data_IF_029848449479
#
_entry.id   IF_029848449479
#
_cell.length_a   1.000
_cell.length_b   1.000
_cell.length_c   1.000
_cell.angle_alpha   90.00
_cell.angle_beta   90.00
_cell.angle_gamma   90.00
#
_symmetry.space_group_name_H-M   'P 1'
#
loop_
_entity.id
_entity.type
_entity.pdbx_description
1 polymer ?
#
# COMPACT_ATOMS: atom_id res chain seq x y z
N UNK A 1 -14.05 14.60 6.38
CA UNK A 1 -14.52 13.46 5.61
C UNK A 1 -14.00 12.72 6.56
N UNK A 2 -15.23 11.36 6.27
CA UNK A 2 -15.11 10.28 7.45
C UNK A 2 -13.71 9.30 6.62
N UNK A 3 -13.15 8.31 7.43
CA UNK A 3 -13.04 7.39 7.47
C UNK A 3 -12.79 6.51 5.74
N UNK A 4 -14.26 6.66 5.72
CA UNK A 4 -14.50 5.37 4.69
C UNK A 4 -14.64 6.52 3.63
N UNK A 5 -14.86 7.70 3.33
CA UNK A 5 -14.49 8.91 2.49
C UNK A 5 -12.95 9.02 1.90
N UNK A 6 -12.32 8.94 2.58
CA UNK A 6 -11.17 8.70 2.33
C UNK A 6 -10.75 7.35 1.50
N UNK A 7 -10.68 6.64 2.43
CA UNK A 7 -10.42 5.50 1.84
C UNK A 7 -10.74 4.81 0.26
N UNK A 8 -12.28 5.62 0.23
CA UNK A 8 -12.60 5.42 -1.21
C UNK A 8 -12.28 6.50 -2.07
N UNK A 9 -11.62 7.88 -1.28
CA UNK A 9 -10.89 8.07 -2.49
C UNK A 9 -9.50 7.81 -3.01
N UNK A 10 -9.16 6.78 -2.35
CA UNK A 10 -7.39 6.54 -2.17
C UNK A 10 -7.63 5.12 -2.68
N UNK A 11 -8.83 4.28 -2.67
CA UNK A 11 -9.11 3.02 -3.57
C UNK A 11 -9.19 3.81 -4.94
N UNK A 12 -9.91 4.54 -5.45
CA UNK A 12 -10.37 4.58 -6.42
C UNK A 12 -8.54 5.83 -7.14
N UNK A 13 -7.85 6.21 -6.90
CA UNK A 13 -6.94 6.79 -6.84
C UNK A 13 -5.82 5.75 -7.09
N UNK A 14 -5.55 4.92 -6.16
CA UNK A 14 -4.17 3.81 -6.00
C UNK A 14 -5.04 2.74 -6.70
N UNK A 15 -6.23 2.34 -6.52
CA UNK A 15 -6.89 1.01 -7.71
C UNK A 15 -6.21 -0.65 -6.56
N UNK A 16 -5.87 -1.31 -7.72
CA UNK A 16 -5.28 -2.57 -7.08
C UNK A 16 -3.67 -2.46 -6.00
N UNK A 17 -3.31 -1.06 -6.44
CA UNK A 17 -1.72 -0.83 -5.16
C UNK A 17 -2.38 -0.56 -3.68
N UNK A 18 -3.77 -0.01 -4.00
CA UNK A 18 -4.06 -0.03 -2.37
C UNK A 18 -4.30 -1.04 -1.95
N UNK A 19 -5.05 -2.15 -2.84
CA UNK A 19 -5.51 -3.27 -2.19
C UNK A 19 -4.75 -4.23 -1.79
N UNK A 20 -3.51 -4.09 -2.55
CA UNK A 20 -2.43 -5.46 -1.90
C UNK A 20 -1.22 -4.66 -0.83
N UNK A 21 -1.11 -2.76 -0.84
CA UNK A 21 -0.21 -2.77 0.03
C UNK A 21 -1.22 -3.11 1.66
N UNK A 22 -2.69 -2.59 1.40
CA UNK A 22 -3.66 -2.75 2.66
C UNK A 22 -3.31 -4.17 3.05
N UNK A 23 -3.37 -5.09 2.43
CA UNK A 23 -3.48 -6.59 2.65
C UNK A 23 -1.87 -6.99 2.84
N UNK A 24 -0.96 -6.62 2.78
CA UNK A 24 0.42 -6.86 2.94
C UNK A 24 0.71 -6.43 4.34
N UNK A 25 0.25 -4.94 4.87
CA UNK A 25 0.65 -4.35 5.77
C UNK A 25 -0.68 -4.94 6.90
N UNK A 26 -1.64 -5.42 6.76
CA UNK A 26 -2.54 -5.90 7.84
C UNK A 26 -2.09 -7.35 7.51
N UNK A 27 -1.21 -8.60 6.69
CA UNK A 27 -0.63 -9.53 7.17
C UNK A 27 0.60 -9.63 7.76
N UNK A 28 0.80 -8.90 7.62
CA UNK A 28 2.14 -8.64 8.59
C UNK A 28 1.77 -8.06 10.40
N UNK A 29 0.84 -7.39 10.57
CA UNK A 29 0.13 -6.92 11.66
C UNK A 29 1.42 -6.60 12.30
N UNK A 30 2.16 -5.40 11.76
CA UNK A 30 3.85 -5.27 13.04
C UNK A 30 3.45 -4.83 14.54
N UNK A 31 2.69 -4.36 14.82
CA UNK A 31 2.14 -3.91 15.99
C UNK A 31 1.55 -4.44 16.34
N UNK A 32 0.68 -5.72 16.10
CA UNK A 32 -0.22 -6.59 16.60
C UNK A 32 -1.63 -6.11 17.15
N UNK A 33 -1.85 -5.52 15.82
CA UNK A 33 -3.26 -4.96 16.02
C UNK A 33 -4.52 -5.78 15.93
N UNK A 34 -4.24 -6.31 14.64
CA UNK A 34 -5.09 -7.83 14.46
C UNK A 34 -4.93 -8.98 14.94
N UNK A 35 -4.06 -9.06 15.58
CA UNK A 35 -3.98 -10.45 16.38
C UNK A 35 -4.62 -10.21 17.70
N UNK A 36 -4.71 -8.71 18.39
CA UNK A 36 -5.75 -8.97 19.44
C UNK A 36 -6.90 -8.14 19.42
N UNK A 37 -7.28 -8.82 18.34
CA UNK A 37 -8.84 -8.44 18.17
C UNK A 37 -9.37 -7.26 17.13
N UNK A 38 -8.45 -6.31 16.95
CA UNK A 38 -9.08 -4.76 16.02
C UNK A 38 -9.65 -5.53 14.57
N UNK A 39 -10.37 -4.25 14.49
CA UNK A 39 -10.72 -5.07 13.09
C UNK A 39 -9.59 -4.81 11.66
N UNK A 40 -9.99 -5.83 10.42
CA UNK A 40 -9.18 -5.69 9.60
C UNK A 40 -8.92 -4.08 8.57
N UNK A 41 -9.74 -3.19 9.12
CA UNK A 41 -9.47 -1.77 8.23
C UNK A 41 -8.82 -0.89 9.46
N UNK A 42 -8.10 -1.59 10.41
CA UNK A 42 -7.74 -0.86 11.20
C UNK A 42 -6.56 -0.14 11.27
N UNK A 43 -5.51 -0.40 10.05
CA UNK A 43 -4.46 0.17 9.46
C UNK A 43 -4.81 0.89 8.30
N UNK A 44 -6.33 0.98 7.77
CA UNK A 44 -6.59 1.99 6.57
C UNK A 44 -5.83 3.69 6.55
N UNK A 45 -5.67 3.77 7.81
CA UNK A 45 -5.56 5.50 8.02
C UNK A 45 -4.01 5.20 7.49
N UNK A 46 -3.03 4.44 8.14
CA UNK A 46 -2.06 4.61 7.76
C UNK A 46 -1.53 4.43 6.66
N UNK A 47 -2.08 3.13 5.85
CA UNK A 47 -1.82 2.81 4.65
C UNK A 47 -1.78 4.26 3.50
N UNK A 48 -2.94 4.62 4.16
CA UNK A 48 -3.50 6.27 3.21
C UNK A 48 -2.50 7.06 3.74
N UNK A 49 -1.23 7.05 4.30
CA UNK A 49 -0.51 8.19 4.35
C UNK A 49 0.78 7.79 4.13
N UNK A 50 1.17 6.06 3.44
CA UNK A 50 1.98 5.71 3.24
C UNK A 50 1.73 5.52 1.85
N UNK A 51 0.71 5.16 1.02
CA UNK A 51 0.94 5.49 -0.27
C UNK A 51 1.15 6.36 -1.44
N UNK A 52 0.67 8.00 -0.99
CA UNK A 52 1.27 9.42 -1.29
C UNK A 52 2.57 9.15 -0.88
N UNK A 53 3.64 8.65 -0.61
CA UNK A 53 4.92 8.79 -0.43
C UNK A 53 5.94 7.77 -0.89
N UNK A 54 4.65 6.37 -1.38
CA UNK A 54 5.84 5.51 -2.20
C UNK A 54 6.32 5.78 -3.56
N UNK A 55 5.93 7.25 -4.05
CA UNK A 55 6.42 7.60 -5.35
C UNK A 55 7.63 8.18 -4.96
N UNK A 56 7.90 8.50 -3.91
CA UNK A 56 9.15 9.39 -3.58
C UNK A 56 10.23 8.06 -3.27
N UNK A 57 9.99 6.60 -3.24
CA UNK A 57 10.86 5.59 -3.48
C UNK A 57 11.58 5.48 -4.34
N UNK A 58 12.76 4.99 -4.15
CA UNK A 58 13.80 4.16 -5.06
C UNK A 58 14.07 2.99 -4.99
N UNK A 59 13.92 2.40 -3.76
CA UNK A 59 14.61 1.23 -3.18
C UNK A 59 13.68 0.30 -2.33
N UNK A 60 13.75 -0.65 -1.85
CA UNK A 60 13.19 -1.27 -0.77
C UNK A 60 13.17 -0.62 0.86
N UNK A 61 14.50 -0.05 0.55
CA UNK A 61 15.13 0.13 1.89
C UNK A 61 14.26 2.22 2.17
N UNK A 62 14.37 2.56 0.72
CA UNK A 62 13.44 3.71 1.16
C UNK A 62 11.58 3.68 1.58
N UNK A 63 11.03 2.53 0.87
CA UNK A 63 10.35 2.01 1.49
C UNK A 63 9.94 2.16 3.11
N UNK A 64 10.77 0.88 3.51
CA UNK A 64 11.10 0.48 4.78
C UNK A 64 10.89 1.81 5.76
N UNK A 65 12.18 2.58 5.29
CA UNK A 65 12.02 4.17 5.85
C UNK A 65 10.67 4.98 5.94
N UNK A 66 9.78 5.16 4.65
CA UNK A 66 8.50 5.15 4.75
C UNK A 66 7.45 4.66 5.79
N UNK A 67 7.57 3.52 5.40
CA UNK A 67 6.71 2.67 6.12
C UNK A 67 6.91 2.84 7.82
N UNK A 68 8.01 2.93 8.19
CA UNK A 68 8.58 3.09 9.44
C UNK A 68 7.60 4.27 10.17
N UNK A 69 8.40 5.50 9.22
CA UNK A 69 7.82 6.82 9.69
C UNK A 69 6.71 6.75 9.88
N UNK A 70 5.79 6.30 9.30
CA UNK A 70 4.22 7.11 9.17
C UNK A 70 3.51 6.08 10.52
N UNK A 71 4.37 4.76 10.60
CA UNK A 71 4.13 4.20 11.95
C UNK A 71 4.49 4.68 13.23
N UNK A 72 5.69 5.41 13.14
CA UNK A 72 6.01 6.37 14.45
C UNK A 72 4.96 7.44 14.42
N UNK A 73 5.09 8.07 13.16
CA UNK A 73 3.73 9.09 13.02
C UNK A 73 2.28 8.51 14.13
N UNK A 74 1.73 7.93 13.78
CA UNK A 74 0.55 7.66 14.30
C UNK A 74 0.38 6.75 15.27
N UNK A 75 1.82 6.04 15.79
CA UNK A 75 1.23 5.45 16.93
C UNK A 75 2.59 5.81 17.91
N UNK A 76 3.21 6.90 17.79
CA UNK A 76 4.67 6.95 18.67
C UNK A 76 5.54 5.49 18.66
N UNK A 77 7.20 5.95 18.75
CA UNK A 77 7.95 5.51 18.26
C UNK A 77 7.85 3.87 19.32
N UNK A 78 7.30 4.45 20.64
CA UNK A 78 7.61 3.31 21.62
C UNK A 78 6.53 2.20 21.43
N UNK A 79 5.44 2.51 20.58
CA UNK A 79 4.16 1.72 20.09
C UNK A 79 4.91 0.74 18.86
N UNK A 80 5.03 1.40 17.96
CA UNK A 80 5.41 1.27 16.68
C UNK A 80 7.04 0.47 17.19
N UNK A 81 7.64 0.88 17.81
CA UNK A 81 8.76 -0.42 18.14
C UNK A 81 9.76 -0.81 16.92
N UNK A 82 10.57 -1.73 17.24
CA UNK A 82 11.85 -1.56 16.27
C UNK A 82 11.63 -1.52 15.21
N UNK A 83 12.41 -0.26 13.76
CA UNK A 83 12.31 -0.49 12.68
C UNK A 83 12.55 -1.88 11.69
N UNK A 84 13.21 -3.20 12.47
CA UNK A 84 13.35 -3.91 11.87
C UNK A 84 12.37 -5.36 11.88
N UNK A 85 10.90 -4.87 12.26
CA UNK A 85 9.86 -5.67 11.89
C UNK A 85 8.83 -5.29 10.88
N UNK A 86 9.46 -3.96 10.23
CA UNK A 86 8.89 -3.82 8.84
C UNK A 86 9.98 -4.13 7.51
N UNK A 87 10.64 -4.81 7.94
CA UNK A 87 12.26 -5.15 6.84
C UNK A 87 10.94 -5.72 5.61
N UNK A 88 10.53 -6.98 5.78
CA UNK A 88 9.85 -7.75 5.41
C UNK A 88 8.63 -7.43 4.48
N UNK A 89 7.69 -6.28 5.18
CA UNK A 89 6.53 -5.74 4.59
C UNK A 89 7.35 -4.59 3.90
N UNK A 90 8.39 -4.50 3.63
CA UNK A 90 8.54 -3.34 2.98
C UNK A 90 9.58 -3.94 1.74
N UNK A 91 10.05 -4.84 1.84
CA UNK A 91 10.25 -5.62 0.28
C UNK A 91 9.30 -6.32 -0.20
N UNK A 92 8.16 -6.45 0.55
CA UNK A 92 6.76 -7.52 -0.51
C UNK A 92 6.04 -6.00 -1.10
N UNK A 93 6.15 -4.48 -0.32
CA UNK A 93 5.38 -3.70 -1.21
C UNK A 93 6.22 -3.03 -1.93
N UNK A 94 7.54 -2.81 -2.10
CA UNK A 94 8.36 -2.30 -3.15
C UNK A 94 8.17 -3.31 -4.16
N UNK A 95 8.15 -4.78 -4.05
CA UNK A 95 8.23 -5.52 -5.50
C UNK A 95 6.59 -5.28 -5.97
N UNK A 96 5.94 -5.23 -5.19
CA UNK A 96 4.57 -4.87 -5.67
C UNK A 96 4.74 -3.71 -6.34
N UNK A 97 5.25 -2.67 -6.20
CA UNK A 97 5.06 -1.20 -6.99
C UNK A 97 6.20 -1.34 -8.02
N UNK A 98 7.33 -1.95 -8.12
CA UNK A 98 7.72 -2.66 -9.21
C UNK A 98 6.93 -3.06 -10.05
N UNK A 99 6.29 -4.08 -9.83
CA UNK A 99 5.40 -5.49 -10.65
C UNK A 99 4.07 -4.04 -11.26
N UNK A 100 3.74 -3.18 -10.40
CA UNK A 100 2.58 -2.33 -11.15
C UNK A 100 3.05 -1.68 -12.18
N UNK A 101 4.53 -0.76 -11.91
CA UNK A 101 5.23 -0.03 -12.79
C UNK A 101 5.48 -0.49 -13.72
N UNK A 102 5.88 -1.84 -13.95
CA UNK A 102 5.85 -2.65 -15.12
C UNK A 102 4.83 -3.24 -15.89
N UNK A 103 3.78 -2.97 -15.56
CA UNK A 103 3.03 -3.13 -15.92
C UNK A 103 2.17 -1.61 -16.95
N UNK A 104 2.64 -1.09 -17.88
CA UNK A 104 1.39 -0.31 -18.61
C UNK A 104 1.86 -1.23 -20.22
N UNK A 105 1.13 -2.40 -19.89
CA UNK A 105 0.22 -2.90 -21.05
C UNK A 105 -1.18 -3.47 -21.01
N UNK A 106 -1.94 -3.37 -20.79
CA UNK A 106 -3.38 -3.88 -21.15
C UNK A 106 -3.34 -3.55 -22.52
N UNK A 107 -3.42 -4.43 -23.34
CA UNK A 107 -3.89 -3.98 -24.69
C UNK A 107 -5.21 -4.03 -24.78
N UNK A 108 -5.24 -2.68 -25.13
CA UNK A 108 -6.96 -2.18 -25.52
C UNK A 108 -7.56 -3.06 -26.64
N UNK A 109 -8.26 -4.10 -26.41
CA UNK A 109 -8.99 -4.84 -27.77
C UNK A 109 -9.23 -4.64 -28.91
N UNK A 110 -8.15 -5.09 -29.27
CA UNK A 110 -8.05 -4.57 -31.15
C UNK A 110 -9.14 -4.32 -31.85
N UNK A 111 -9.77 -3.23 -32.09
CA UNK A 111 -10.38 -2.57 -33.15
C UNK A 111 -10.12 -3.42 -34.42
N UNK A 112 -11.21 -4.30 -34.59
CA UNK A 112 -11.32 -5.48 -35.93
C UNK A 112 -11.99 -5.86 -36.16
N UNK A 113 -12.34 -5.16 -37.63
CA UNK A 113 -13.64 -5.63 -38.39
C UNK A 113 -14.86 -5.34 -38.05
N UNK A 114 -15.04 -4.49 -39.71
CA UNK A 114 -14.60 -4.53 -40.95
C UNK A 114 -15.41 -3.28 -41.79
N UNK A 115 -14.63 -2.78 -42.71
CA UNK A 115 -15.55 -2.23 -44.26
C UNK A 115 -15.75 -3.08 -45.23
N UNK A 116 -17.04 -3.09 -45.52
CA UNK A 116 -17.59 -3.80 -46.56
C UNK A 116 -18.01 -2.32 -47.60
N UNK A 117 -17.53 -2.59 -48.52
CA UNK A 117 -18.25 -1.49 -49.59
C UNK A 117 -19.77 -1.51 -50.21
#
# INVERSE_FOLDING_TARGET
>A
MSRADRRASLKQAYGELYAEVSRLVREADPIRLIAIGAPDDEYDVEVSTILPRLHEATSASDVHRIVYEEFVRWFDADIAGPPEIYVAVSEEIWNTCQRSAEAPNREAPGDHHGGVR
#
